data_IF_784297412640
#
_entry.id   IF_784297412640
#
_cell.length_a   1.000
_cell.length_b   1.000
_cell.length_c   1.000
_cell.angle_alpha   90.00
_cell.angle_beta   90.00
_cell.angle_gamma   90.00
#
_symmetry.space_group_name_H-M   'P 1'
#
loop_
_entity.id
_entity.type
_entity.pdbx_description
1 polymer ?
#
# COMPACT_ATOMS: atom_id res chain seq x y z
N UNK A 1 -20.63 28.95 30.67
CA UNK A 1 -19.14 28.51 30.01
C UNK A 1 -18.39 27.67 30.92
N UNK A 2 -18.59 27.19 32.12
CA UNK A 2 -17.81 26.45 32.96
C UNK A 2 -17.97 25.04 32.17
N UNK A 3 -18.90 24.46 32.12
CA UNK A 3 -19.31 23.08 31.68
C UNK A 3 -18.28 22.87 29.97
N UNK A 4 -18.41 23.72 29.12
CA UNK A 4 -17.93 23.47 28.16
C UNK A 4 -16.18 23.89 28.22
N UNK A 5 -15.74 24.66 29.23
CA UNK A 5 -14.18 24.44 29.47
C UNK A 5 -13.78 22.93 30.21
N UNK A 6 -14.89 22.65 30.97
CA UNK A 6 -14.67 20.83 31.54
C UNK A 6 -14.76 20.02 30.16
N UNK A 7 -15.45 20.44 28.95
CA UNK A 7 -15.53 18.98 27.64
C UNK A 7 -14.01 19.63 26.79
N UNK A 8 -13.31 20.72 26.77
CA UNK A 8 -12.41 20.61 26.53
C UNK A 8 -11.38 20.34 26.80
N UNK A 9 -11.21 20.27 28.02
CA UNK A 9 -10.25 19.36 28.96
C UNK A 9 -10.19 18.54 28.92
N UNK A 10 -11.27 17.68 28.72
CA UNK A 10 -11.51 16.25 28.03
C UNK A 10 -10.54 15.59 27.07
N UNK A 11 -10.44 16.52 26.31
CA UNK A 11 -9.73 16.00 24.36
C UNK A 11 -8.63 16.67 24.68
N UNK A 12 -7.84 17.28 25.84
CA UNK A 12 -6.39 17.70 26.18
C UNK A 12 -5.33 16.33 26.15
N UNK A 13 -4.81 16.20 24.81
CA UNK A 13 -3.72 14.98 24.80
C UNK A 13 -2.98 15.21 25.89
N UNK A 14 -2.69 15.70 26.81
CA UNK A 14 -1.54 15.27 27.91
C UNK A 14 -1.66 15.07 28.87
N UNK A 15 -3.18 14.07 29.21
CA UNK A 15 -3.66 13.63 30.05
C UNK A 15 -4.02 12.31 29.99
N UNK A 16 -3.35 11.96 28.27
CA UNK A 16 -2.83 10.50 27.76
C UNK A 16 -1.01 10.07 27.58
N UNK A 17 -0.86 11.29 28.58
CA UNK A 17 0.93 10.76 28.50
C UNK A 17 1.29 9.57 29.82
N UNK A 18 0.65 9.12 30.19
CA UNK A 18 0.17 7.96 31.60
C UNK A 18 -0.38 6.96 31.61
N UNK A 19 0.09 6.15 29.99
CA UNK A 19 0.17 4.33 30.62
C UNK A 19 2.10 3.96 29.69
N UNK A 20 2.89 3.79 30.67
CA UNK A 20 3.62 2.60 31.20
C UNK A 20 3.40 1.67 29.42
N UNK A 21 4.24 2.34 28.47
CA UNK A 21 5.66 2.16 27.67
C UNK A 21 6.25 1.26 27.44
N UNK A 22 5.58 -0.31 27.94
CA UNK A 22 5.88 -1.74 27.25
C UNK A 22 5.01 -1.48 26.00
N UNK A 23 3.89 -2.19 26.42
CA UNK A 23 2.91 -2.70 25.47
C UNK A 23 2.56 -2.28 24.41
N UNK A 24 2.60 -0.46 23.99
CA UNK A 24 2.07 0.49 23.23
C UNK A 24 3.40 0.19 22.16
N UNK A 25 4.79 0.17 22.81
CA UNK A 25 5.60 0.38 21.90
C UNK A 25 5.66 -1.21 21.41
N UNK A 26 5.71 -2.19 21.58
CA UNK A 26 5.72 -3.73 20.88
C UNK A 26 4.97 -3.19 19.97
N UNK A 27 3.75 -3.20 20.26
CA UNK A 27 2.32 -2.70 19.65
C UNK A 27 2.59 -2.08 18.10
N UNK A 28 3.30 -1.34 18.52
CA UNK A 28 3.72 0.08 17.64
C UNK A 28 4.57 -0.94 16.58
N UNK A 29 5.64 -1.27 16.79
CA UNK A 29 7.07 -1.57 16.57
C UNK A 29 6.15 -3.02 15.47
N UNK A 30 5.09 -3.63 16.17
CA UNK A 30 4.57 -4.80 15.30
C UNK A 30 3.85 -4.44 14.46
N UNK A 31 3.04 -3.20 14.39
CA UNK A 31 2.25 -2.66 13.47
C UNK A 31 3.42 -2.33 12.20
N UNK A 32 4.32 -1.95 12.53
CA UNK A 32 5.45 -1.08 11.37
C UNK A 32 5.98 -2.43 10.63
N UNK A 33 6.54 -3.83 11.06
CA UNK A 33 6.49 -4.84 10.68
C UNK A 33 5.65 -5.47 9.90
N UNK A 34 4.37 -5.11 10.13
CA UNK A 34 2.91 -5.46 9.67
C UNK A 34 2.78 -4.81 8.44
N UNK A 35 3.29 -3.55 8.32
CA UNK A 35 3.94 -2.84 7.17
C UNK A 35 4.31 -2.71 6.36
N UNK A 36 5.54 -3.56 6.46
CA UNK A 36 6.44 -3.29 6.04
C UNK A 36 6.60 -5.02 4.95
N UNK A 37 5.57 -6.08 5.91
CA UNK A 37 5.11 -7.04 5.02
C UNK A 37 4.05 -6.70 4.17
N UNK A 38 3.19 -5.81 4.42
CA UNK A 38 2.38 -5.88 3.21
C UNK A 38 2.23 -4.96 2.31
N UNK A 39 3.40 -4.19 2.30
CA UNK A 39 4.06 -3.90 0.47
C UNK A 39 5.01 -5.19 0.39
N UNK A 40 5.02 -6.05 0.49
CA UNK A 40 5.91 -6.95 -0.34
C UNK A 40 5.07 -7.80 -1.30
N UNK A 41 3.92 -7.61 -1.07
CA UNK A 41 2.19 -7.94 -2.30
C UNK A 41 2.87 -7.04 -3.58
N UNK A 42 3.02 -6.22 -3.56
CA UNK A 42 2.88 -5.52 -4.55
C UNK A 42 4.36 -5.60 -5.33
N UNK A 43 5.96 -5.54 -4.22
CA UNK A 43 6.78 -6.25 -5.16
C UNK A 43 6.51 -7.88 -6.01
N UNK A 44 5.90 -8.59 -5.40
CA UNK A 44 5.65 -9.93 -6.25
C UNK A 44 4.64 -9.85 -7.62
N UNK A 45 3.75 -8.69 -7.53
CA UNK A 45 2.83 -8.60 -8.48
C UNK A 45 4.11 -7.27 -9.31
N UNK A 46 5.13 -7.21 -9.10
CA UNK A 46 5.93 -6.35 -10.32
C UNK A 46 6.50 -7.37 -10.81
N UNK A 47 7.07 -9.00 -10.57
CA UNK A 47 7.52 -10.11 -10.99
C UNK A 47 6.93 -10.16 -12.61
N UNK A 48 5.57 -10.57 -11.70
CA UNK A 48 4.81 -10.98 -13.71
C UNK A 48 4.67 -9.98 -14.39
N UNK A 49 4.46 -8.50 -13.61
CA UNK A 49 4.60 -7.90 -14.37
C UNK A 49 5.72 -7.29 -15.88
N UNK A 50 7.06 -7.92 -15.10
CA UNK A 50 8.14 -7.77 -15.72
C UNK A 50 7.86 -9.04 -16.76
N UNK A 51 7.89 -9.90 -16.55
CA UNK A 51 7.33 -11.31 -17.17
C UNK A 51 6.39 -10.87 -18.40
N UNK A 52 5.25 -10.76 -18.10
CA UNK A 52 4.27 -10.18 -19.49
C UNK A 52 4.59 -8.91 -20.23
N UNK A 53 6.16 -7.59 -19.91
CA UNK A 53 6.33 -7.05 -20.85
C UNK A 53 7.26 -7.42 -21.71
N UNK A 54 7.98 -8.63 -21.06
CA UNK A 54 9.30 -9.02 -21.95
C UNK A 54 8.64 -10.22 -22.88
N UNK A 55 7.00 -10.35 -22.72
CA UNK A 55 6.50 -11.16 -23.56
C UNK A 55 6.02 -10.62 -24.69
N UNK A 56 5.48 -9.37 -24.14
CA UNK A 56 5.05 -8.21 -25.42
C UNK A 56 6.01 -7.87 -25.84
N UNK A 57 7.20 -7.38 -25.75
CA UNK A 57 8.50 -7.26 -26.53
C UNK A 57 8.45 -8.46 -27.03
N UNK A 58 8.74 -9.58 -27.27
CA UNK A 58 9.11 -10.58 -28.15
C UNK A 58 7.62 -10.86 -28.72
N UNK A 59 6.77 -10.47 -28.41
CA UNK A 59 5.72 -10.62 -29.83
C UNK A 59 5.68 -9.44 -30.69
N UNK A 60 6.20 -8.45 -30.31
CA UNK A 60 6.05 -7.10 -31.33
C UNK A 60 7.37 -7.44 -32.06
N UNK A 61 8.47 -7.53 -31.56
CA UNK A 61 9.71 -8.37 -32.50
C UNK A 61 9.64 -9.24 -33.80
N UNK A 62 8.22 -10.41 -33.45
CA UNK A 62 8.01 -11.40 -34.68
C UNK A 62 6.69 -10.83 -35.09
N UNK A 63 5.77 -10.12 -34.65
CA UNK A 63 5.09 -8.98 -35.54
C UNK A 63 4.76 -7.58 -35.31
N UNK A 64 5.69 -6.73 -35.64
CA UNK A 64 5.71 -5.19 -35.69
C UNK A 64 4.25 -4.81 -36.03
N UNK A 65 3.94 -5.55 -37.00
CA UNK A 65 2.25 -4.85 -37.40
C UNK A 65 1.25 -4.74 -36.24
N UNK A 66 1.26 -6.07 -35.49
CA UNK A 66 0.19 -5.91 -33.77
C UNK A 66 0.98 -5.03 -33.12
N UNK A 67 1.83 -4.27 -33.03
CA UNK A 67 2.58 -3.63 -31.99
C UNK A 67 1.24 -3.00 -31.30
N UNK A 68 -0.13 -2.09 -31.80
CA UNK A 68 -0.74 -1.58 -31.25
C UNK A 68 -2.14 -1.87 -30.39
N UNK A 69 -2.13 -3.25 -31.02
CA UNK A 69 -3.33 -4.47 -30.38
C UNK A 69 -2.46 -5.00 -29.29
N UNK A 70 -1.23 -5.62 -29.46
CA UNK A 70 -0.47 -6.13 -28.04
C UNK A 70 -0.30 -4.92 -26.67
N UNK A 71 0.16 -3.64 -27.26
CA UNK A 71 0.05 -2.84 -26.38
C UNK A 71 -0.92 -2.25 -25.93
N UNK A 72 -2.14 -2.80 -26.34
CA UNK A 72 -3.84 -2.38 -25.75
C UNK A 72 -4.04 -3.44 -25.14
N UNK A 73 -3.57 -4.35 -25.21
CA UNK A 73 -3.89 -5.59 -24.00
C UNK A 73 -2.99 -5.86 -23.17
N UNK A 74 -1.59 -6.19 -23.58
CA UNK A 74 -0.54 -5.80 -21.64
C UNK A 74 -0.85 -4.55 -21.26
N UNK A 75 -1.17 -2.95 -21.58
CA UNK A 75 -1.94 -1.69 -20.28
C UNK A 75 -2.71 -1.85 -19.90
N UNK A 76 -3.94 -2.53 -20.46
CA UNK A 76 -5.07 -3.49 -19.58
C UNK A 76 -4.21 -4.54 -18.48
N UNK A 77 -4.21 -5.32 -19.23
CA UNK A 77 -3.45 -6.24 -17.76
C UNK A 77 -2.54 -5.90 -17.29
N UNK A 78 -1.84 -5.07 -17.24
CA UNK A 78 -1.06 -4.31 -16.36
C UNK A 78 -1.73 -3.36 -15.33
N UNK A 79 -2.77 -2.75 -15.69
CA UNK A 79 -3.91 -2.63 -15.10
C UNK A 79 -4.37 -2.73 -13.78
N UNK A 80 -4.32 -3.72 -15.08
CA UNK A 80 -5.39 -4.88 -13.44
C UNK A 80 -4.50 -5.43 -12.50
N UNK A 81 -3.18 -5.82 -12.75
CA UNK A 81 -2.36 -5.89 -11.88
C UNK A 81 -2.13 -5.10 -10.84
N UNK A 82 -1.68 -4.09 -11.62
CA UNK A 82 -1.94 -3.10 -10.52
C UNK A 82 -2.58 -2.04 -9.78
N UNK A 83 -3.79 -2.93 -9.79
CA UNK A 83 -4.87 -2.64 -8.39
C UNK A 83 -4.56 -3.54 -7.40
N UNK A 84 -3.77 -4.38 -7.44
CA UNK A 84 -3.09 -5.52 -6.36
C UNK A 84 -2.40 -4.54 -5.78
N UNK A 85 -1.33 -4.20 -5.87
CA UNK A 85 -0.48 -3.77 -5.63
C UNK A 85 -1.03 -2.29 -4.92
N UNK A 86 -2.01 -1.92 -5.63
CA UNK A 86 -2.56 -0.46 -4.47
C UNK A 86 -2.63 -0.88 -3.91
N UNK A 87 -3.91 -1.69 -3.63
CA UNK A 87 -4.51 -2.76 -2.22
C UNK A 87 -3.17 -3.01 -1.50
N UNK A 88 -1.70 -3.39 -1.36
CA UNK A 88 -1.16 -3.96 -0.58
C UNK A 88 -0.37 -2.60 -0.05
N UNK A 89 -0.40 -1.58 -1.06
CA UNK A 89 0.14 -0.13 -0.49
C UNK A 89 -0.92 0.30 0.35
N UNK A 90 -1.92 0.96 0.23
CA UNK A 90 -3.21 1.12 1.04
C UNK A 90 -3.24 0.68 2.46
N UNK A 91 -3.26 -0.67 2.35
CA UNK A 91 -3.01 -1.73 3.67
C UNK A 91 -1.64 -1.06 4.17
N UNK A 92 -0.68 -0.74 4.16
CA UNK A 92 0.57 -0.57 4.36
C UNK A 92 0.59 1.26 5.17
N UNK A 93 -0.13 1.82 4.31
CA UNK A 93 -0.26 2.77 4.85
C UNK A 93 -1.29 3.43 5.67
N UNK A 94 -1.97 2.59 5.60
CA UNK A 94 -3.05 2.57 6.85
C UNK A 94 -2.64 1.87 8.17
N UNK A 95 -2.28 1.12 7.89
CA UNK A 95 -0.79 0.76 9.24
C UNK A 95 -0.08 1.41 10.02
N UNK A 96 0.34 2.52 9.07
CA UNK A 96 1.02 3.41 9.36
C UNK A 96 0.95 4.67 10.08
N UNK A 97 -0.51 5.15 9.39
CA UNK A 97 -1.28 6.44 9.57
C UNK A 97 -2.61 6.22 10.26
N UNK A 98 -2.60 4.93 10.27
CA UNK A 98 -4.31 4.70 11.49
C UNK A 98 -4.22 4.12 12.63
#
# INVERSE_FOLDING_TARGET
MENLNNVINLFNKEKIKGVEETGASLAYGLTMVGAGLAIMGAGLASIGQGFAVAKAVEAIGRNPEALSKIRSLLLIGLAIVETASIYSFIVALLLIFV
#
